data_IF_508648744410
#
_entry.id   IF_508648744410
#
_cell.length_a   1.000
_cell.length_b   1.000
_cell.length_c   1.000
_cell.angle_alpha   90.00
_cell.angle_beta   90.00
_cell.angle_gamma   90.00
#
_symmetry.space_group_name_H-M   'P 1'
#
loop_
_entity.id
_entity.type
_entity.pdbx_description
1 polymer ?
#
# COMPACT_ATOMS: atom_id res chain seq x y z
N UNK A 1 8.35 -18.22 -1.90
CA UNK A 1 8.49 -17.07 -2.12
C UNK A 1 9.32 -16.52 -0.89
N UNK A 2 10.43 -15.64 -0.84
CA UNK A 2 11.22 -15.34 0.21
C UNK A 2 10.37 -14.31 0.86
N UNK A 3 8.87 -14.35 1.77
CA UNK A 3 8.33 -13.34 2.67
C UNK A 3 9.28 -13.31 4.17
N UNK A 4 10.51 -12.74 3.62
CA UNK A 4 10.84 -12.11 4.45
C UNK A 4 10.22 -10.30 4.56
N UNK A 5 9.07 -9.93 4.82
CA UNK A 5 8.17 -8.72 5.21
C UNK A 5 10.14 -7.85 5.89
N UNK A 6 10.43 -7.20 4.72
CA UNK A 6 11.58 -6.39 5.79
C UNK A 6 10.77 -4.89 5.83
N UNK A 7 10.74 -5.46 7.07
CA UNK A 7 10.01 -4.04 7.62
C UNK A 7 10.51 -2.89 7.25
N UNK A 8 10.18 -1.84 7.23
CA UNK A 8 10.50 -0.29 6.90
C UNK A 8 11.32 0.24 8.19
N UNK A 9 12.68 0.86 7.44
CA UNK A 9 13.20 1.21 8.63
C UNK A 9 12.60 2.53 9.08
N UNK A 10 13.00 2.78 10.87
CA UNK A 10 12.53 3.91 11.03
C UNK A 10 12.94 5.27 10.43
N UNK A 11 14.14 5.54 9.87
CA UNK A 11 14.78 6.35 9.08
C UNK A 11 13.20 6.70 8.02
N UNK A 12 13.17 5.85 7.11
CA UNK A 12 12.09 5.75 5.93
C UNK A 12 10.86 6.40 6.65
N UNK A 13 10.40 5.76 7.30
CA UNK A 13 8.88 6.12 8.06
C UNK A 13 9.12 7.69 8.54
N UNK A 14 10.03 8.05 9.26
CA UNK A 14 10.50 9.58 9.96
C UNK A 14 10.24 10.63 8.49
N UNK A 15 11.12 9.88 7.75
CA UNK A 15 11.20 10.22 6.27
C UNK A 15 9.63 10.53 5.67
N UNK A 16 9.29 9.57 5.33
CA UNK A 16 7.72 9.66 4.34
C UNK A 16 6.97 10.33 5.53
N UNK A 17 6.56 10.44 6.67
CA UNK A 17 5.69 11.09 7.48
C UNK A 17 6.42 12.89 7.11
N UNK A 18 7.78 13.19 7.27
CA UNK A 18 7.87 14.35 6.65
C UNK A 18 7.91 14.79 5.24
N UNK A 19 7.94 14.00 4.33
CA UNK A 19 6.66 14.47 3.13
C UNK A 19 8.07 14.43 2.03
N UNK A 20 9.01 13.02 1.89
CA UNK A 20 10.60 13.25 1.43
C UNK A 20 9.89 11.95 0.16
N UNK A 21 9.80 12.65 -0.86
CA UNK A 21 9.13 12.17 -2.24
C UNK A 21 10.46 10.28 -1.70
N UNK A 22 11.07 10.08 -1.65
CA UNK A 22 11.77 9.11 -1.98
C UNK A 22 11.81 7.55 -1.11
N UNK A 23 11.47 8.16 0.05
CA UNK A 23 11.07 7.27 1.10
C UNK A 23 9.12 7.31 1.19
N UNK A 24 8.18 8.34 0.71
CA UNK A 24 7.04 7.51 0.55
C UNK A 24 6.98 6.70 -0.72
N UNK A 25 7.39 7.09 -1.97
CA UNK A 25 7.89 6.06 -2.88
C UNK A 25 8.40 4.21 -2.08
N UNK A 26 9.63 4.54 -1.22
CA UNK A 26 9.48 2.80 -0.52
C UNK A 26 8.78 2.90 0.38
N UNK A 27 7.80 3.29 1.16
CA UNK A 27 6.45 3.15 1.60
C UNK A 27 5.50 2.48 1.06
N UNK A 28 5.28 3.05 -0.61
CA UNK A 28 3.99 2.50 -1.32
C UNK A 28 4.43 0.63 -1.91
N UNK A 29 5.56 0.61 -2.14
CA UNK A 29 6.77 -0.25 -2.85
C UNK A 29 6.30 -1.38 -1.81
N UNK A 30 6.43 -1.17 -0.12
CA UNK A 30 6.40 -1.91 0.54
C UNK A 30 4.81 -2.40 0.20
N UNK A 31 4.09 -1.97 1.13
CA UNK A 31 2.60 -1.99 0.93
C UNK A 31 1.91 -2.57 -0.51
N UNK A 32 2.43 -2.50 -1.63
CA UNK A 32 2.14 -2.49 -3.32
C UNK A 32 1.23 -3.91 -2.96
N UNK A 33 2.03 -5.14 -2.29
CA UNK A 33 0.93 -6.55 -2.87
C UNK A 33 0.08 -6.59 -1.90
N UNK A 34 0.52 -5.73 -1.00
CA UNK A 34 -1.42 -5.66 -0.05
C UNK A 34 -1.88 -4.57 0.03
N UNK A 35 -1.66 -3.92 -0.53
CA UNK A 35 -2.40 -2.58 -1.65
C UNK A 35 -3.24 -3.70 -3.03
N UNK A 36 -2.45 -4.64 -3.73
CA UNK A 36 -3.30 -4.99 -4.95
C UNK A 36 -3.96 -6.56 -4.41
N UNK A 37 -3.84 -6.89 -3.16
CA UNK A 37 -4.81 -8.01 -2.20
C UNK A 37 -6.45 -7.03 -1.99
N UNK A 38 -5.61 -5.94 -1.10
CA UNK A 38 -7.29 -5.52 -0.75
C UNK A 38 -8.05 -5.09 -2.18
N UNK A 39 -7.23 -4.12 -3.22
CA UNK A 39 -8.28 -4.49 -4.43
C UNK A 39 -8.12 -4.84 -5.19
N UNK A 40 -8.07 -6.40 -4.99
CA UNK A 40 -8.79 -7.56 -5.89
C UNK A 40 -10.38 -7.71 -5.47
N UNK A 41 -11.09 -7.54 -6.32
CA UNK A 41 -12.67 -8.35 -6.55
C UNK A 41 -13.17 -9.20 -7.11
N UNK A 42 -13.36 -9.83 -6.42
CA UNK A 42 -13.90 -11.68 -7.82
C UNK A 42 -15.52 -10.88 -9.00
N UNK A 43 -15.34 -11.48 -9.61
CA UNK A 43 -15.87 -11.04 -11.01
C UNK A 43 -16.42 -12.31 -11.05
N UNK A 44 -18.03 -12.54 -11.72
CA UNK A 44 -18.95 -13.78 -11.98
C UNK A 44 -18.96 -13.16 -13.35
N UNK A 45 -18.33 -14.32 -14.42
CA UNK A 45 -18.23 -13.94 -16.11
C UNK A 45 -19.49 -14.79 -16.16
N UNK A 46 -19.95 -14.70 -17.71
CA UNK A 46 -21.45 -15.13 -18.01
C UNK A 46 -21.32 -16.36 -17.61
N UNK A 47 -20.43 -17.81 -17.94
CA UNK A 47 -20.32 -18.81 -17.78
C UNK A 47 -20.15 -19.15 -16.55
N UNK A 48 -20.33 -18.26 -15.21
CA UNK A 48 -20.50 -18.95 -13.96
C UNK A 48 -19.13 -18.59 -13.34
N UNK A 49 -18.03 -18.67 -14.58
CA UNK A 49 -16.81 -19.14 -13.41
C UNK A 49 -16.00 -17.61 -12.62
N UNK A 50 -15.90 -17.91 -11.65
CA UNK A 50 -15.24 -16.44 -10.73
C UNK A 50 -13.63 -16.25 -11.17
N UNK A 51 -13.32 -14.67 -11.71
CA UNK A 51 -12.20 -14.34 -11.82
C UNK A 51 -11.88 -13.35 -11.12
N UNK A 52 -10.48 -13.47 -9.84
CA UNK A 52 -10.07 -12.35 -9.48
C UNK A 52 -9.19 -11.53 -10.32
N UNK A 53 -9.67 -9.90 -9.87
CA UNK A 53 -9.34 -9.11 -10.76
C UNK A 53 -8.97 -7.99 -9.80
N UNK A 54 -7.92 -7.25 -10.21
CA UNK A 54 -7.32 -5.89 -9.16
C UNK A 54 -8.29 -4.84 -9.96
N UNK A 55 -8.76 -4.00 -9.37
CA UNK A 55 -10.08 -2.99 -9.29
C UNK A 55 -8.80 -1.39 -8.79
N UNK A 56 -8.77 -1.38 -10.37
CA UNK A 56 -7.47 -0.18 -9.88
C UNK A 56 -7.92 1.24 -9.22
N UNK A 57 -9.13 1.45 -9.21
CA UNK A 57 -10.03 2.87 -8.93
C UNK A 57 -10.13 2.29 -7.20
N UNK A 58 -9.99 1.56 -6.94
CA UNK A 58 -10.09 1.16 -5.49
C UNK A 58 -8.38 0.69 -5.26
N UNK A 59 -7.35 0.45 -5.74
CA UNK A 59 -5.88 0.58 -6.20
C UNK A 59 -5.55 2.21 -5.80
N UNK A 60 -5.99 2.88 -6.31
CA UNK A 60 -5.67 4.27 -6.71
C UNK A 60 -5.95 4.64 -5.04
N UNK A 61 -7.76 4.41 -4.88
CA UNK A 61 -7.97 5.08 -3.64
C UNK A 61 -7.18 4.86 -2.15
N UNK A 62 -7.01 3.16 -1.44
CA UNK A 62 -6.15 2.68 -0.92
C UNK A 62 -4.77 3.54 -0.76
N UNK A 63 -4.25 3.55 -2.08
CA UNK A 63 -2.47 4.13 -1.98
C UNK A 63 -2.98 5.76 -2.01
N UNK A 64 -3.53 6.16 -1.90
CA UNK A 64 -4.01 7.90 -1.83
C UNK A 64 -4.44 7.48 -0.07
N UNK A 65 -5.39 7.21 0.61
CA UNK A 65 -5.84 7.44 1.93
C UNK A 65 -4.27 6.51 2.53
N UNK A 66 -2.98 5.34 2.15
CA UNK A 66 -1.88 5.87 2.84
C UNK A 66 -0.88 6.92 2.62
N UNK A 67 -1.09 8.04 1.68
CA UNK A 67 -0.49 9.05 1.16
C UNK A 67 -1.44 10.00 2.47
N UNK A 68 -2.54 10.14 2.13
CA UNK A 68 -3.24 11.10 3.31
C UNK A 68 -3.11 10.76 4.80
N UNK A 69 -2.86 9.76 5.50
CA UNK A 69 -2.20 9.26 6.49
C UNK A 69 -1.15 9.31 7.32
N UNK A 70 0.24 9.40 5.81
CA UNK A 70 1.13 9.66 6.38
C UNK A 70 1.72 10.42 7.21
N UNK A 71 1.55 11.51 6.60
CA UNK A 71 1.55 13.06 7.76
C UNK A 71 1.09 12.85 9.02
N UNK A 72 0.23 12.66 9.41
CA UNK A 72 -0.73 11.87 10.91
C UNK A 72 0.04 11.08 11.38
N UNK A 73 0.82 10.16 11.16
CA UNK A 73 1.51 8.73 11.26
C UNK A 73 1.86 8.99 12.71
N UNK A 74 1.70 8.68 14.12
CA UNK A 74 2.21 9.25 15.26
C UNK A 74 3.78 8.39 15.29
N UNK A 75 4.76 9.43 15.40
CA UNK A 75 6.15 8.46 15.18
C UNK A 75 6.41 9.39 16.79
N UNK A 76 7.15 8.75 17.33
CA UNK A 76 7.55 8.82 19.09
C UNK A 76 8.81 9.82 18.25
N UNK A 77 8.88 10.72 19.35
CA UNK A 77 9.86 11.56 19.48
C UNK A 77 10.57 10.86 20.39
N UNK A 78 11.84 10.44 20.50
CA UNK A 78 13.10 9.90 21.44
C UNK A 78 13.26 11.58 21.78
#
# INVERSE_FOLDING_TARGET
>A
MDGQEKLLDYETIKAAVAGEKWAIEKVLAHYADYIDELSTVEIRQPGGKVKKVIDEDMRQHISLKLLEALPSFPLEQE
#
